data_IF_057766413044
#
_entry.id   IF_057766413044
#
_cell.length_a   1.000
_cell.length_b   1.000
_cell.length_c   1.000
_cell.angle_alpha   90.00
_cell.angle_beta   90.00
_cell.angle_gamma   90.00
#
_symmetry.space_group_name_H-M   'P 1'
#
loop_
_entity.id
_entity.type
_entity.pdbx_description
1 polymer ?
#
# COMPACT_ATOMS: atom_id res chain seq x y z
N UNK A 1 9.05 -6.28 2.90
CA UNK A 1 9.22 -7.85 2.24
C UNK A 1 8.61 -7.96 0.77
N UNK A 2 9.67 -8.22 0.14
CA UNK A 2 9.11 -8.73 -1.44
C UNK A 2 7.99 -9.44 -1.20
N UNK A 3 6.55 -9.28 -1.36
CA UNK A 3 6.16 -10.39 -1.67
C UNK A 3 6.25 -11.60 -2.80
N UNK A 4 6.12 -12.67 -2.82
CA UNK A 4 6.40 -13.82 -4.01
C UNK A 4 5.30 -13.54 -4.63
N UNK A 5 6.00 -13.51 -6.30
CA UNK A 5 5.09 -13.27 -6.91
C UNK A 5 4.19 -13.86 -7.63
N UNK A 6 2.86 -13.77 -7.23
CA UNK A 6 1.19 -14.60 -7.89
C UNK A 6 1.43 -14.78 -9.43
N UNK A 7 1.52 -16.05 -9.98
CA UNK A 7 0.98 -16.64 -10.99
C UNK A 7 -0.55 -16.79 -11.32
N UNK A 8 -1.36 -15.82 -11.62
CA UNK A 8 -2.69 -16.12 -12.15
C UNK A 8 -2.83 -16.40 -13.46
N UNK A 9 -3.31 -17.83 -13.90
CA UNK A 9 -3.83 -18.28 -15.05
C UNK A 9 -5.48 -17.76 -15.35
N UNK A 10 -5.81 -16.91 -15.81
CA UNK A 10 -7.05 -16.61 -15.58
C UNK A 10 -7.60 -16.77 -17.19
N UNK A 11 -8.62 -17.76 -17.93
CA UNK A 11 -8.97 -17.16 -19.08
C UNK A 11 -9.68 -15.54 -19.43
N UNK A 12 -10.12 -15.13 -18.39
CA UNK A 12 -10.54 -13.48 -18.23
C UNK A 12 -9.81 -12.40 -18.41
N UNK A 13 -8.07 -12.55 -18.24
CA UNK A 13 -7.55 -11.40 -18.55
C UNK A 13 -7.60 -10.11 -17.73
N UNK A 14 -8.80 -9.62 -17.11
CA UNK A 14 -9.20 -8.75 -16.21
C UNK A 14 -7.93 -8.62 -15.14
N UNK A 15 -7.75 -7.40 -14.71
CA UNK A 15 -6.70 -7.09 -13.63
C UNK A 15 -7.11 -6.35 -12.51
N UNK A 16 -6.70 -6.96 -11.19
CA UNK A 16 -7.15 -6.30 -10.19
C UNK A 16 -6.35 -6.60 -9.11
N UNK A 17 -5.85 -5.49 -8.55
CA UNK A 17 -4.76 -5.24 -7.78
C UNK A 17 -4.35 -3.95 -6.88
N UNK A 18 -3.44 -4.14 -5.85
CA UNK A 18 -3.59 -2.88 -5.01
C UNK A 18 -2.42 -1.93 -5.94
N UNK A 19 -3.12 -0.55 -5.50
CA UNK A 19 -1.84 0.76 -6.18
C UNK A 19 -0.55 0.43 -5.96
N UNK A 20 0.39 0.45 -7.08
CA UNK A 20 1.56 0.09 -7.28
C UNK A 20 2.32 -0.81 -7.26
N UNK A 21 0.87 -2.29 -7.38
CA UNK A 21 1.71 -3.78 -7.57
C UNK A 21 2.15 -3.58 -9.12
N UNK A 22 3.39 -4.31 -9.56
CA UNK A 22 3.50 -4.83 -10.52
C UNK A 22 3.44 -5.34 -11.23
N UNK A 23 2.78 -5.89 -12.62
CA UNK A 23 1.79 -7.10 -13.35
C UNK A 23 2.92 -6.93 -14.55
N UNK A 24 3.08 -8.29 -14.76
CA UNK A 24 3.68 -9.01 -15.99
C UNK A 24 2.13 -9.45 -16.72
N UNK A 25 2.34 -9.12 -17.97
CA UNK A 25 1.37 -9.87 -19.08
C UNK A 25 1.88 -10.81 -19.60
N UNK A 26 1.82 -11.67 -19.91
CA UNK A 26 2.16 -12.61 -20.81
C UNK A 26 0.97 -13.08 -22.08
N UNK A 27 1.33 -13.07 -22.99
CA UNK A 27 0.09 -13.14 -24.37
C UNK A 27 0.79 -14.96 -25.46
N UNK A 28 0.50 -15.84 -25.14
CA UNK A 28 0.35 -16.55 -25.78
C UNK A 28 0.01 -16.65 -26.94
N UNK A 29 0.70 -17.02 -27.99
CA UNK A 29 0.68 -17.07 -29.86
C UNK A 29 0.04 -18.38 -29.99
N UNK A 30 -0.10 -18.71 -31.10
CA UNK A 30 -0.28 -20.07 -32.17
C UNK A 30 0.75 -19.66 -32.61
N UNK A 31 1.41 -19.12 -33.04
CA UNK A 31 2.61 -19.00 -33.96
C UNK A 31 3.07 -17.92 -33.59
N UNK A 32 4.55 -17.92 -34.03
CA UNK A 32 5.80 -17.17 -33.83
C UNK A 32 5.28 -15.68 -34.06
N UNK A 33 6.00 -14.69 -33.28
CA UNK A 33 5.62 -13.23 -33.14
C UNK A 33 6.54 -12.17 -33.23
N UNK A 34 6.75 -11.48 -33.93
CA UNK A 34 7.79 -10.13 -33.59
C UNK A 34 8.08 -9.66 -32.24
N UNK A 35 6.79 -9.08 -31.97
CA UNK A 35 6.19 -8.15 -31.26
C UNK A 35 4.67 -7.94 -31.33
N UNK A 36 4.38 -6.75 -30.45
CA UNK A 36 2.69 -5.97 -30.64
C UNK A 36 2.84 -5.01 -29.63
N UNK A 37 1.63 -4.62 -29.44
CA UNK A 37 1.55 -2.96 -28.58
C UNK A 37 0.36 -3.67 -27.37
N UNK A 38 0.56 -3.10 -26.52
CA UNK A 38 -0.53 -3.38 -25.05
C UNK A 38 -0.90 -1.73 -25.22
N UNK A 39 -2.22 -1.40 -25.80
CA UNK A 39 -2.79 -0.12 -25.52
C UNK A 39 -3.42 -0.23 -24.28
N UNK A 40 -3.23 0.69 -24.01
CA UNK A 40 -3.99 1.16 -22.63
C UNK A 40 -4.91 2.67 -22.44
N UNK A 41 -5.75 2.60 -22.23
CA UNK A 41 -7.55 3.55 -21.82
C UNK A 41 -7.34 3.68 -20.43
N UNK A 42 -6.31 4.12 -19.52
CA UNK A 42 -6.38 4.79 -17.96
C UNK A 42 -6.62 5.65 -18.08
N UNK A 43 -7.47 6.25 -16.58
CA UNK A 43 -8.48 7.18 -16.45
C UNK A 43 -7.83 8.62 -15.77
N UNK A 44 -6.50 8.68 -15.23
CA UNK A 44 -5.15 9.28 -15.02
C UNK A 44 -3.86 9.17 -16.33
N UNK A 45 -2.86 10.13 -15.74
CA UNK A 45 -1.90 10.38 -16.01
C UNK A 45 -1.46 8.78 -16.18
N UNK A 46 -0.87 8.43 -17.68
CA UNK A 46 0.40 7.44 -17.59
C UNK A 46 0.18 7.18 -19.13
N UNK A 47 1.01 5.64 -19.28
CA UNK A 47 1.39 5.52 -20.86
C UNK A 47 0.08 5.32 -21.26
N UNK A 48 0.19 5.35 -22.44
CA UNK A 48 -1.11 5.15 -23.33
C UNK A 48 -0.74 3.17 -24.06
N UNK A 49 0.41 3.49 -24.29
CA UNK A 49 1.12 1.88 -25.34
C UNK A 49 2.00 1.76 -24.19
N UNK A 50 2.04 0.37 -24.30
CA UNK A 50 3.72 -0.74 -24.27
C UNK A 50 3.78 -1.70 -25.16
N UNK A 51 5.03 -1.44 -25.32
CA UNK A 51 5.58 -2.49 -26.43
C UNK A 51 5.55 -4.58 -25.70
N UNK A 52 4.97 -5.26 -26.45
CA UNK A 52 5.01 -6.24 -25.71
C UNK A 52 6.65 -6.70 -26.45
N UNK A 53 7.77 -7.37 -25.46
CA UNK A 53 8.81 -8.15 -25.89
C UNK A 53 7.99 -9.43 -26.01
N UNK A 54 8.66 -9.76 -27.46
CA UNK A 54 8.84 -11.55 -27.89
C UNK A 54 9.68 -12.42 -27.11
N UNK A 55 9.34 -13.90 -26.37
CA UNK A 55 10.21 -14.53 -26.28
C UNK A 55 11.35 -15.14 -27.39
N UNK A 56 12.49 -15.94 -26.84
CA UNK A 56 12.80 -16.62 -27.95
C UNK A 56 12.44 -17.32 -29.15
N UNK A 57 11.44 -18.20 -28.86
CA UNK A 57 10.63 -18.80 -30.02
C UNK A 57 9.23 -17.75 -30.41
N UNK A 58 9.36 -16.91 -30.28
CA UNK A 58 8.32 -15.70 -30.58
C UNK A 58 6.93 -16.39 -30.08
N UNK A 59 6.30 -17.65 -29.36
CA UNK A 59 5.86 -17.72 -29.03
C UNK A 59 4.55 -17.27 -27.66
N UNK A 60 5.04 -16.36 -26.73
CA UNK A 60 5.02 -15.60 -25.64
C UNK A 60 5.52 -13.93 -26.23
N UNK A 61 4.38 -13.29 -25.71
CA UNK A 61 4.85 -11.63 -25.75
C UNK A 61 4.87 -11.44 -24.25
N UNK A 62 5.64 -10.51 -23.73
CA UNK A 62 5.52 -10.55 -22.02
C UNK A 62 5.73 -8.83 -22.09
N UNK A 63 4.58 -7.92 -21.41
CA UNK A 63 4.68 -6.44 -21.29
C UNK A 63 4.71 -6.55 -19.46
N UNK A 64 5.13 -5.24 -18.92
CA UNK A 64 5.14 -4.89 -17.49
C UNK A 64 4.32 -3.53 -17.40
N UNK A 65 3.67 -3.97 -16.38
CA UNK A 65 2.96 -2.13 -16.07
C UNK A 65 2.45 -2.24 -14.72
N UNK A 66 3.02 -1.12 -13.88
CA UNK A 66 2.22 -0.98 -12.54
C UNK A 66 1.23 -0.20 -12.59
N UNK A 67 0.03 -0.88 -11.87
CA UNK A 67 -1.28 -0.37 -11.30
C UNK A 67 -1.16 0.83 -10.75
N UNK A 68 -1.60 2.29 -11.26
CA UNK A 68 -1.25 3.27 -10.68
C UNK A 68 -3.34 3.68 -11.18
N UNK A 69 -3.55 3.41 -12.50
CA UNK A 69 -5.17 4.06 -12.70
C UNK A 69 -6.01 3.14 -12.85
N UNK A 70 -7.36 2.70 -12.91
CA UNK A 70 -7.61 2.25 -13.25
C UNK A 70 -8.34 2.07 -14.71
N UNK A 71 -8.78 2.13 -15.37
CA UNK A 71 -9.28 1.67 -16.73
C UNK A 71 -9.15 0.27 -17.69
N UNK A 72 -9.05 0.50 -18.71
CA UNK A 72 -8.72 -0.90 -19.62
C UNK A 72 -7.80 -0.81 -20.34
N UNK A 73 -7.04 -2.33 -20.73
CA UNK A 73 -6.28 -2.74 -22.02
C UNK A 73 -6.76 -3.61 -23.21
N UNK A 74 -5.61 -3.69 -23.98
CA UNK A 74 -5.46 -4.57 -25.18
C UNK A 74 -4.41 -4.50 -25.54
N UNK A 75 -4.29 -6.08 -26.39
CA UNK A 75 -3.59 -6.30 -27.17
C UNK A 75 -4.01 -6.14 -28.88
N UNK A 76 -3.26 -4.70 -29.24
CA UNK A 76 -3.05 -4.39 -30.56
C UNK A 76 -1.68 -4.58 -31.70
N UNK A 77 -2.32 -4.93 -32.68
CA UNK A 77 -0.63 -5.06 -33.61
C UNK A 77 0.16 -6.00 -33.04
N UNK A 78 0.05 -7.22 -32.85
CA UNK A 78 0.64 -8.41 -32.99
C UNK A 78 1.29 -8.87 -34.01
N UNK A 79 2.17 -8.96 -34.07
CA UNK A 79 2.56 -8.94 -35.53
C UNK A 79 3.29 -10.17 -35.77
N UNK A 80 2.87 -11.46 -36.66
CA UNK A 80 3.59 -12.48 -36.83
C UNK A 80 4.46 -12.78 -37.81
N UNK A 81 5.85 -12.99 -37.08
CA UNK A 81 7.18 -13.54 -37.75
C UNK A 81 7.37 -14.24 -39.35
N UNK A 82 6.36 -14.78 -39.32
CA UNK A 82 6.24 -15.96 -40.99
C UNK A 82 6.11 -14.65 -41.92
N UNK A 83 4.78 -13.88 -41.67
CA UNK A 83 3.91 -13.34 -42.93
C UNK A 83 4.15 -11.88 -42.53
N UNK A 84 4.50 -10.91 -41.48
CA UNK A 84 4.13 -9.34 -41.23
C UNK A 84 3.05 -9.14 -41.65
N UNK A 85 2.13 -9.82 -41.00
CA UNK A 85 0.66 -9.84 -40.53
C UNK A 85 0.51 -8.92 -39.72
N UNK A 86 0.02 -8.04 -38.94
CA UNK A 86 -0.84 -7.43 -38.24
C UNK A 86 -2.32 -8.27 -37.67
N UNK A 87 -2.42 -8.94 -36.28
CA UNK A 87 -3.36 -9.05 -35.87
C UNK A 87 -4.33 -7.55 -35.19
N UNK A 88 -5.83 -8.35 -35.64
CA UNK A 88 -6.86 -7.62 -34.92
C UNK A 88 -6.76 -7.16 -33.54
N UNK A 89 -7.33 -6.35 -33.04
CA UNK A 89 -7.03 -5.67 -31.48
C UNK A 89 -7.97 -6.52 -30.82
N UNK A 90 -7.34 -7.20 -29.65
CA UNK A 90 -8.34 -8.44 -28.75
C UNK A 90 -9.23 -7.10 -28.11
N UNK A 91 -10.30 -7.93 -27.60
CA UNK A 91 -11.11 -7.62 -26.73
C UNK A 91 -10.79 -6.85 -25.28
N UNK A 92 -11.11 -5.71 -25.30
CA UNK A 92 -10.59 -4.93 -23.35
C UNK A 92 -11.07 -5.70 -22.39
N UNK A 93 -9.54 -5.77 -21.76
CA UNK A 93 -9.67 -6.27 -19.81
C UNK A 93 -9.87 -5.01 -19.16
N UNK A 94 -10.24 -5.39 -18.41
CA UNK A 94 -10.76 -3.97 -17.48
C UNK A 94 -9.46 -4.58 -16.40
N UNK A 95 -8.54 -2.93 -15.74
CA UNK A 95 -7.70 -2.79 -14.97
C UNK A 95 -8.50 -2.11 -13.32
N UNK A 96 -8.63 -3.12 -12.50
CA UNK A 96 -9.17 -2.58 -11.53
C UNK A 96 -7.91 -2.24 -9.88
N UNK A 97 -8.05 -1.35 -9.95
CA UNK A 97 -6.79 -0.37 -8.85
C UNK A 97 -7.51 -0.30 -7.56
N UNK A 98 -7.37 -0.87 -6.49
CA UNK A 98 -7.56 -0.96 -5.08
C UNK A 98 -6.34 0.12 -4.60
N UNK A 99 -7.36 1.25 -3.71
CA UNK A 99 -6.33 2.66 -3.32
C UNK A 99 -5.93 1.94 -1.46
N UNK A 100 -4.82 1.71 -1.44
CA UNK A 100 -4.56 1.80 0.11
C UNK A 100 -4.50 3.08 0.79
N UNK A 101 -5.64 2.40 1.88
CA UNK A 101 -5.61 4.06 3.12
C UNK A 101 -5.01 3.87 4.08
N UNK A 102 -5.14 5.17 4.19
CA UNK A 102 -4.11 5.65 5.35
C UNK A 102 -4.70 4.80 6.75
N UNK A 103 -3.27 3.87 7.81
CA UNK A 103 -4.01 3.42 8.85
C UNK A 103 -4.48 4.68 9.77
N UNK A 104 -5.77 4.21 10.35
CA UNK A 104 -6.69 4.97 11.26
C UNK A 104 -6.16 4.22 12.69
N UNK A 105 -5.83 5.50 13.68
CA UNK A 105 -5.36 5.16 15.20
C UNK A 105 -6.52 5.91 16.07
N UNK A 106 -6.74 5.38 17.16
CA UNK A 106 -7.51 6.20 18.36
C UNK A 106 -7.49 5.46 19.64
N UNK A 107 -7.51 6.73 20.81
CA UNK A 107 -7.31 6.36 22.05
C UNK A 107 -9.00 5.88 22.37
N UNK A 108 -8.75 4.99 23.21
CA UNK A 108 -10.02 4.64 23.06
C UNK A 108 -10.22 4.15 24.89
N UNK A 109 -9.14 4.44 25.63
CA UNK A 109 -9.26 4.83 27.35
C UNK A 109 -7.84 5.90 27.45
N UNK A 110 -7.75 6.74 28.50
CA UNK A 110 -9.16 7.36 28.77
C UNK A 110 -9.67 8.17 27.38
N UNK A 111 -11.18 8.21 27.90
CA UNK A 111 -12.23 8.79 26.91
C UNK A 111 -12.27 10.60 26.80
N UNK A 112 -11.47 11.07 27.94
CA UNK A 112 -11.39 12.82 28.06
C UNK A 112 -9.85 13.22 27.31
N UNK A 113 -10.36 14.19 26.43
CA UNK A 113 -9.19 14.74 25.91
C UNK A 113 -8.04 15.73 27.17
N UNK A 114 -8.57 15.67 27.35
CA UNK A 114 -7.94 16.90 28.60
C UNK A 114 -7.89 15.67 29.86
N UNK A 115 -6.42 15.71 31.33
CA UNK A 115 -6.77 15.13 32.17
C UNK A 115 -5.84 15.93 32.89
N UNK A 116 -6.19 16.22 34.43
CA UNK A 116 -5.04 16.80 35.52
C UNK A 116 -4.39 15.72 35.97
N UNK A 117 -2.86 15.44 35.45
CA UNK A 117 -1.97 14.44 36.07
C UNK A 117 -1.30 15.08 37.05
N UNK A 118 -0.72 14.26 37.77
CA UNK A 118 1.15 14.51 38.83
C UNK A 118 1.99 14.25 37.66
N UNK A 119 3.10 14.78 38.01
CA UNK A 119 4.69 14.77 37.11
C UNK A 119 4.63 13.37 37.14
N UNK A 120 4.40 12.69 38.17
CA UNK A 120 4.79 11.18 38.48
C UNK A 120 3.88 10.11 38.53
N UNK A 121 3.09 10.56 37.86
CA UNK A 121 1.45 9.54 37.55
C UNK A 121 2.13 8.86 36.15
N UNK A 122 1.50 7.32 36.26
CA UNK A 122 1.39 6.28 35.07
C UNK A 122 -0.11 6.09 34.72
N UNK A 123 -0.14 6.98 33.23
CA UNK A 123 -1.32 6.74 32.68
C UNK A 123 -1.52 5.63 31.45
N UNK A 124 -2.68 4.72 32.25
CA UNK A 124 -2.76 3.59 31.42
C UNK A 124 -3.52 4.16 30.15
N UNK A 125 -2.84 3.76 29.27
CA UNK A 125 -3.76 3.98 27.53
C UNK A 125 -4.16 2.68 27.00
N UNK A 126 -5.03 2.85 26.56
CA UNK A 126 -5.98 2.05 25.54
C UNK A 126 -5.47 2.27 24.22
N UNK A 127 -5.65 2.22 23.11
CA UNK A 127 -5.20 2.14 22.09
C UNK A 127 -6.20 1.13 21.30
N UNK A 128 -6.73 1.87 19.95
CA UNK A 128 -7.33 0.88 19.12
C UNK A 128 -6.56 1.33 17.45
N UNK A 129 -6.37 0.71 16.63
CA UNK A 129 -5.46 0.58 15.51
C UNK A 129 -5.94 -0.16 14.67
N UNK A 130 -6.17 0.39 13.16
CA UNK A 130 -6.59 -0.74 12.02
C UNK A 130 -6.18 0.10 10.46
N UNK A 131 -6.07 -1.18 10.22
CA UNK A 131 -5.16 -0.35 8.32
C UNK A 131 -6.26 -1.67 7.37
N UNK A 132 -5.88 -1.56 6.22
CA UNK A 132 -6.66 -2.67 5.12
C UNK A 132 -5.46 -3.17 4.44
N UNK A 133 -4.57 -3.13 4.90
CA UNK A 133 -2.89 -4.08 4.60
C UNK A 133 -2.64 -4.72 5.19
N UNK A 134 -1.75 -3.69 6.23
CA UNK A 134 -0.99 -4.64 7.63
C UNK A 134 -0.45 -3.25 8.32
N UNK A 135 -0.65 -3.07 10.18
CA UNK A 135 -0.23 -2.05 10.82
C UNK A 135 1.72 -2.27 10.88
N UNK A 136 2.60 -1.84 10.04
CA UNK A 136 3.95 -2.10 11.03
C UNK A 136 4.64 -1.48 12.29
N UNK A 137 3.68 -0.05 12.02
CA UNK A 137 4.49 0.42 13.33
C UNK A 137 3.13 1.25 13.97
N UNK A 138 3.60 1.38 15.29
CA UNK A 138 3.02 2.57 16.17
C UNK A 138 3.76 3.59 16.86
N UNK A 139 3.86 4.65 17.14
CA UNK A 139 4.26 5.68 17.63
C UNK A 139 3.35 6.70 18.55
N UNK A 140 4.01 6.67 19.61
CA UNK A 140 3.39 8.01 20.11
C UNK A 140 4.36 9.60 20.35
N UNK A 141 3.61 10.57 19.83
CA UNK A 141 4.53 11.26 20.34
C UNK A 141 3.96 12.49 21.46
N UNK A 142 5.23 12.79 21.47
CA UNK A 142 5.19 13.88 23.11
C UNK A 142 5.36 15.30 22.70
N UNK A 143 4.39 16.22 22.97
CA UNK A 143 5.05 17.88 22.61
C UNK A 143 4.91 18.34 24.41
N UNK A 144 6.06 18.76 25.26
CA UNK A 144 5.68 19.87 26.14
C UNK A 144 5.84 21.15 25.83
N UNK A 145 4.59 21.88 26.35
CA UNK A 145 4.99 23.51 26.42
C UNK A 145 5.30 24.05 24.77
N UNK A 146 5.08 23.42 23.80
CA UNK A 146 4.78 23.74 22.55
C UNK A 146 6.37 23.93 21.85
N UNK A 147 7.43 23.16 22.82
CA UNK A 147 9.08 22.43 22.88
C UNK A 147 8.57 21.46 20.82
N UNK A 148 9.82 21.01 20.55
CA UNK A 148 9.89 20.06 19.79
C UNK A 148 9.00 18.53 20.12
N UNK A 149 8.92 17.50 19.28
CA UNK A 149 8.08 16.57 19.26
C UNK A 149 9.16 15.18 19.94
N UNK A 150 9.16 14.80 20.78
CA UNK A 150 9.63 13.32 20.97
C UNK A 150 8.84 12.29 20.53
N UNK A 151 9.41 11.48 20.25
CA UNK A 151 8.81 10.44 19.40
C UNK A 151 9.42 9.25 19.86
N UNK A 152 8.52 8.00 20.53
CA UNK A 152 8.78 6.70 21.69
C UNK A 152 7.84 5.45 20.23
N UNK A 153 7.90 4.59 20.43
CA UNK A 153 7.64 3.47 19.73
C UNK A 153 6.54 2.97 21.23
N UNK A 154 5.39 2.98 20.81
CA UNK A 154 3.99 2.36 21.95
C UNK A 154 4.75 0.60 21.99
N UNK A 155 4.80 -0.11 23.06
CA UNK A 155 5.34 -1.14 23.91
C UNK A 155 4.69 -2.08 23.34
N UNK A 156 4.82 -3.39 23.40
CA UNK A 156 3.88 -4.74 22.76
C UNK A 156 3.59 -4.84 21.56
N UNK A 157 3.55 -4.01 20.59
CA UNK A 157 3.17 -4.16 19.38
C UNK A 157 4.48 -5.52 18.25
N UNK A 158 5.61 -5.67 18.73
CA UNK A 158 6.04 -6.19 18.17
C UNK A 158 5.61 -8.13 17.73
N UNK A 159 4.41 -8.15 18.82
CA UNK A 159 3.74 -9.38 18.36
C UNK A 159 2.46 -9.23 17.36
N UNK A 160 2.21 -8.20 17.32
CA UNK A 160 1.15 -7.74 16.65
C UNK A 160 1.52 -6.99 15.23
N UNK A 161 3.12 -7.28 14.85
CA UNK A 161 3.33 -6.14 13.51
C UNK A 161 2.42 -7.21 12.37
N UNK A 162 1.73 -7.05 11.31
CA UNK A 162 0.87 -7.47 10.50
C UNK A 162 -0.28 -7.91 10.35
N UNK A 163 -0.93 -7.53 11.37
CA UNK A 163 -2.40 -7.20 11.64
C UNK A 163 -2.72 -6.51 11.04
N UNK A 164 -4.34 -6.40 10.71
CA UNK A 164 -5.38 -5.58 9.95
C UNK A 164 -5.74 -4.65 11.37
N UNK A 165 -6.34 -5.40 12.12
CA UNK A 165 -6.82 -4.67 13.17
C UNK A 165 -6.01 -4.90 14.71
N UNK A 166 -5.91 -4.53 15.59
CA UNK A 166 -5.44 -4.38 16.76
C UNK A 166 -6.01 -3.43 17.88
N UNK A 167 -5.69 -3.94 19.20
CA UNK A 167 -5.90 -3.33 20.56
C UNK A 167 -5.10 -3.52 21.22
N UNK A 168 -4.11 -2.36 21.60
CA UNK A 168 -3.15 -2.43 23.25
C UNK A 168 -3.33 -1.91 24.15
N UNK A 169 -2.60 -1.96 25.34
CA UNK A 169 -2.75 -1.30 26.39
C UNK A 169 -0.99 -0.95 26.77
N UNK A 170 -0.89 -0.62 27.38
CA UNK A 170 0.54 0.34 27.69
C UNK A 170 0.53 1.27 28.75
N UNK A 171 1.06 1.65 29.48
CA UNK A 171 1.27 3.11 30.15
C UNK A 171 2.69 3.86 30.26
N UNK A 172 2.01 4.85 30.02
CA UNK A 172 2.99 6.42 29.46
C UNK A 172 3.37 6.55 31.32
N UNK A 173 4.34 6.43 31.66
CA UNK A 173 4.85 6.89 32.62
C UNK A 173 5.98 8.15 32.23
N UNK A 174 4.93 9.34 33.12
CA UNK A 174 5.03 10.79 33.30
C UNK A 174 6.29 11.37 33.04
N UNK A 175 7.04 10.14 34.56
CA UNK A 175 8.26 10.70 35.16
C UNK A 175 9.51 11.00 34.38
N UNK A 176 9.09 10.38 33.34
CA UNK A 176 10.20 10.15 31.92
C UNK A 176 10.21 11.99 31.11
N UNK A 177 8.87 12.42 30.74
CA UNK A 177 8.56 13.87 30.50
C UNK A 177 9.12 15.06 31.23
N UNK A 178 9.53 14.68 32.22
CA UNK A 178 9.88 15.90 33.37
C UNK A 178 9.26 16.98 33.68
N UNK A 179 7.84 16.94 33.73
CA UNK A 179 6.98 17.64 33.78
C UNK A 179 6.90 18.87 35.14
N UNK A 180 6.63 20.11 34.69
CA UNK A 180 6.99 20.94 35.82
C UNK A 180 5.16 20.94 36.27
N UNK A 181 5.33 21.46 37.43
CA UNK A 181 3.99 22.59 38.01
C UNK A 181 3.23 23.38 36.55
N UNK A 182 2.55 23.27 36.45
CA UNK A 182 1.15 24.04 34.99
C UNK A 182 2.07 24.15 33.66
N UNK A 183 2.53 22.48 33.71
CA UNK A 183 3.32 22.34 32.04
C UNK A 183 2.03 21.77 31.54
N UNK A 184 1.84 21.79 30.21
CA UNK A 184 1.00 21.00 29.20
C UNK A 184 1.80 20.34 28.05
N UNK A 185 1.20 19.31 28.17
CA UNK A 185 1.62 18.34 27.26
C UNK A 185 0.88 17.64 26.12
N UNK A 186 1.11 17.29 25.00
CA UNK A 186 0.40 17.23 24.18
C UNK A 186 0.93 15.99 23.55
N UNK A 187 -0.29 14.54 23.84
CA UNK A 187 0.19 13.04 23.27
C UNK A 187 -0.73 13.30 21.41
N UNK A 188 0.30 12.74 20.97
CA UNK A 188 0.04 12.12 19.76
C UNK A 188 -0.65 10.56 19.62
N UNK A 189 -0.97 10.22 18.78
CA UNK A 189 -0.54 8.76 18.23
C UNK A 189 -0.57 8.39 16.35
N UNK A 190 0.58 7.96 16.40
CA UNK A 190 1.12 7.75 14.72
C UNK A 190 0.76 6.39 14.14
N UNK A 191 0.04 5.92 13.58
CA UNK A 191 0.25 4.28 12.95
C UNK A 191 1.02 4.50 11.57
N UNK A 192 2.00 3.35 11.16
CA UNK A 192 2.28 3.55 10.07
C UNK A 192 2.10 1.95 9.15
N UNK A 193 1.56 1.82 8.37
CA UNK A 193 1.67 0.98 6.91
C UNK A 193 3.04 0.85 6.59
N UNK A 194 2.99 -0.69 5.62
CA UNK A 194 4.48 -0.93 4.74
C UNK A 194 4.59 0.53 3.51
N UNK A 195 3.91 1.20 3.24
CA UNK A 195 4.14 2.28 2.85
C UNK A 195 4.57 3.68 2.89
N UNK A 196 4.95 3.68 4.66
CA UNK A 196 5.09 4.70 5.27
C UNK A 196 4.55 5.62 5.66
N UNK A 197 4.90 6.71 6.47
CA UNK A 197 3.75 7.69 7.84
C UNK A 197 3.30 8.20 6.48
N UNK A 198 1.68 7.67 6.71
CA UNK A 198 0.56 8.70 6.37
C UNK A 198 -0.51 9.02 7.70
N UNK A 199 -0.15 10.24 8.20
CA UNK A 199 -0.31 10.97 9.67
C UNK A 199 -0.68 12.72 9.07
#
# INVERSE_FOLDING_TARGET
>A
TKLEPLTVTEDRGDLTGWEGTEVELVLHTNQPTTGGILALDLTGPGASELEFKPSEDGLQLSASLALRNPGTYRAVEVESAQTGWKSKPSQAFEIIVQLDEAPAIRVVSPEEKSLLVASDDILPLTIAARDDLALEKIEYHVQVNKRGWKKFPVPGLGANVDKKELMLQFDLDLIDLKLRPNDQAILKLVAFDRKGASG
#
